data_IF_350797210786
#
_entry.id   IF_350797210786
#
_cell.length_a   1.000
_cell.length_b   1.000
_cell.length_c   1.000
_cell.angle_alpha   90.00
_cell.angle_beta   90.00
_cell.angle_gamma   90.00
#
_symmetry.space_group_name_H-M   'P 1'
#
loop_
_entity.id
_entity.type
_entity.pdbx_description
1 polymer ?
#
# COMPACT_ATOMS: atom_id res chain seq x y z
N UNK A 1 -0.24 17.82 9.95
CA UNK A 1 0.18 17.67 9.50
C UNK A 1 0.72 17.53 8.84
N UNK A 2 0.89 17.73 7.97
CA UNK A 2 1.69 17.85 8.23
C UNK A 2 2.81 18.14 7.05
N UNK A 3 3.51 18.78 7.31
CA UNK A 3 4.83 18.71 6.36
C UNK A 3 5.55 17.44 5.65
N UNK A 4 5.02 16.51 6.92
CA UNK A 4 6.20 15.43 6.75
C UNK A 4 5.35 14.29 5.51
N UNK A 5 3.84 14.14 6.14
CA UNK A 5 2.92 13.36 5.31
C UNK A 5 2.96 14.00 3.86
N UNK A 6 3.16 15.64 3.56
CA UNK A 6 2.92 15.69 2.61
C UNK A 6 4.52 15.27 1.66
N UNK A 7 5.22 15.62 1.91
CA UNK A 7 6.65 15.29 1.84
C UNK A 7 6.72 13.36 1.46
N UNK A 8 6.07 12.49 2.17
CA UNK A 8 6.41 11.71 1.99
C UNK A 8 5.64 11.40 0.56
N UNK A 9 4.18 11.97 0.97
CA UNK A 9 3.59 11.51 -0.10
C UNK A 9 3.80 12.08 -2.14
N UNK A 10 4.53 13.22 -1.51
CA UNK A 10 4.93 13.54 -3.03
C UNK A 10 5.96 12.53 -3.33
N UNK A 11 7.10 12.20 -2.31
CA UNK A 11 8.33 11.32 -3.04
C UNK A 11 7.81 9.90 -3.34
N UNK A 12 6.41 9.27 -2.75
CA UNK A 12 6.28 8.43 -3.33
C UNK A 12 5.40 8.29 -4.14
N UNK A 13 4.66 9.38 -4.75
CA UNK A 13 4.16 9.86 -5.89
C UNK A 13 5.37 9.80 -6.99
N UNK A 14 6.20 10.48 -7.25
CA UNK A 14 7.78 10.22 -8.02
C UNK A 14 8.11 9.11 -8.16
N UNK A 15 8.14 7.98 -7.24
CA UNK A 15 8.47 6.43 -7.18
C UNK A 15 7.79 5.80 -8.14
N UNK A 16 6.51 5.97 -7.90
CA UNK A 16 5.53 5.10 -8.94
C UNK A 16 5.84 5.78 -10.08
N UNK A 17 5.64 7.27 -10.54
CA UNK A 17 6.07 7.64 -11.48
C UNK A 17 7.08 6.85 -12.56
N UNK A 18 8.21 6.95 -11.50
CA UNK A 18 9.26 6.53 -12.35
C UNK A 18 9.62 4.54 -12.65
N UNK A 19 8.44 4.04 -11.95
CA UNK A 19 8.64 2.89 -12.31
C UNK A 19 7.69 2.22 -13.32
N UNK A 20 6.35 3.30 -13.50
CA UNK A 20 5.17 3.21 -14.54
C UNK A 20 5.65 3.71 -16.06
N UNK A 21 6.47 4.84 -15.88
CA UNK A 21 7.59 5.17 -16.77
C UNK A 21 8.74 4.83 -17.60
N UNK A 22 9.44 3.80 -16.51
CA UNK A 22 10.49 2.64 -17.08
C UNK A 22 10.03 1.52 -17.60
N UNK A 23 8.48 1.93 -17.91
CA UNK A 23 7.58 0.11 -18.21
C UNK A 23 7.97 -0.95 -17.86
N UNK A 24 8.43 -1.18 -16.81
CA UNK A 24 8.82 -2.23 -15.30
C UNK A 24 7.27 -3.04 -14.98
N UNK A 25 6.35 -2.15 -14.73
CA UNK A 25 5.39 -2.33 -14.41
C UNK A 25 4.19 -1.73 -15.22
N UNK A 26 3.10 -2.92 -15.43
CA UNK A 26 2.21 -2.44 -15.99
C UNK A 26 0.31 -1.59 -14.62
N UNK A 27 1.06 -2.53 -13.53
CA UNK A 27 -0.31 -1.63 -12.69
C UNK A 27 1.13 -1.72 -11.17
N UNK A 28 0.40 -0.74 -10.48
CA UNK A 28 1.66 -0.78 -8.73
C UNK A 28 0.16 -0.78 -8.28
N UNK A 29 0.79 -1.75 -7.28
CA UNK A 29 -0.64 -2.75 -5.91
C UNK A 29 0.45 -2.40 -4.20
N UNK A 30 -0.75 -1.63 -3.96
CA UNK A 30 0.06 -1.10 -2.39
C UNK A 30 -1.01 -2.32 -1.87
N UNK A 31 -0.24 -3.31 -0.58
CA UNK A 31 -1.25 -3.90 0.27
C UNK A 31 -0.68 -3.46 1.34
N UNK A 32 -1.65 -2.48 1.78
CA UNK A 32 -1.01 -2.12 3.37
C UNK A 32 -1.84 -2.93 4.81
N UNK A 33 -1.29 -3.79 5.16
CA UNK A 33 -1.54 -4.95 6.16
C UNK A 33 -1.85 -4.40 7.41
N UNK A 34 -2.76 -4.58 8.58
CA UNK A 34 -2.42 -4.33 9.53
C UNK A 34 -4.12 -4.31 10.23
N UNK A 35 -4.29 -4.01 11.24
CA UNK A 35 -5.49 -3.77 11.61
C UNK A 35 -5.80 -2.12 12.80
N UNK A 36 -6.96 -1.42 12.74
CA UNK A 36 -6.62 -0.59 12.78
C UNK A 36 -7.27 -0.26 14.68
N UNK A 37 -7.48 -1.81 14.90
CA UNK A 37 -8.06 -2.00 16.38
C UNK A 37 -6.65 -1.91 17.28
N UNK A 38 -5.87 -1.82 16.32
CA UNK A 38 -4.46 -2.85 17.18
C UNK A 38 -3.04 -1.35 16.96
N UNK A 39 -2.80 -0.57 18.49
CA UNK A 39 -1.92 0.74 17.91
C UNK A 39 -1.07 0.18 17.10
N UNK A 40 -0.02 -1.33 17.72
CA UNK A 40 1.35 -1.19 17.18
C UNK A 40 0.91 -1.97 15.83
N UNK A 41 -0.33 -2.04 15.12
CA UNK A 41 -0.36 -3.11 13.74
C UNK A 41 -1.64 -1.69 13.17
N UNK A 42 -1.62 -0.92 13.08
CA UNK A 42 -2.55 0.30 12.78
C UNK A 42 -2.02 1.10 11.51
N UNK A 43 -0.18 1.01 11.95
CA UNK A 43 -0.14 1.84 10.57
C UNK A 43 0.07 1.33 9.61
N UNK A 44 -0.08 0.44 8.64
CA UNK A 44 -0.54 0.04 7.62
C UNK A 44 -1.77 0.44 6.62
N UNK A 45 -2.64 0.24 7.81
CA UNK A 45 -4.16 0.67 7.37
C UNK A 45 -4.21 2.35 7.32
N UNK A 46 -3.14 3.24 8.37
CA UNK A 46 -3.22 4.33 8.06
C UNK A 46 -2.66 4.82 7.08
N UNK A 47 -1.40 4.32 6.76
CA UNK A 47 -1.05 4.32 5.53
C UNK A 47 -1.33 4.29 3.97
N UNK A 48 -2.40 3.51 4.13
CA UNK A 48 -3.15 2.86 3.03
C UNK A 48 -4.24 3.71 3.08
N UNK A 49 -4.84 4.81 4.00
CA UNK A 49 -5.60 5.76 3.79
C UNK A 49 -5.30 7.43 3.36
N UNK A 50 -4.17 7.01 3.48
CA UNK A 50 -3.43 8.18 3.41
C UNK A 50 -3.06 8.32 2.02
N UNK A 51 -2.39 6.74 1.42
CA UNK A 51 -2.33 7.42 -0.13
C UNK A 51 -3.23 7.21 -0.68
N UNK A 52 -4.67 6.64 -0.39
CA UNK A 52 -5.93 6.16 -1.31
C UNK A 52 -5.94 7.51 -2.29
N UNK A 53 -5.60 8.49 -2.10
CA UNK A 53 -5.42 9.56 -3.32
C UNK A 53 -5.22 9.35 -4.56
N UNK A 54 -3.82 8.72 -4.18
CA UNK A 54 -3.19 8.43 -5.23
C UNK A 54 -3.55 7.22 -6.16
N UNK A 55 -4.64 6.35 -5.42
CA UNK A 55 -5.46 5.62 -6.92
C UNK A 55 -5.64 6.06 -8.31
N UNK A 56 -5.61 5.42 -9.21
CA UNK A 56 -5.85 5.25 -10.87
C UNK A 56 -5.86 4.26 -11.18
N UNK A 57 -6.02 4.49 -12.65
CA UNK A 57 -6.35 3.04 -13.20
C UNK A 57 -4.66 2.27 -13.31
N UNK A 58 -3.15 2.81 -12.69
CA UNK A 58 -2.35 2.20 -13.08
C UNK A 58 -2.18 2.14 -11.24
N UNK A 59 -2.59 2.51 -10.49
CA UNK A 59 -2.52 2.33 -8.91
C UNK A 59 -3.51 2.11 -8.42
N UNK A 60 -3.40 0.77 -7.46
CA UNK A 60 -4.15 0.68 -6.47
C UNK A 60 -4.04 0.00 -5.39
N UNK A 61 -4.68 0.80 -4.36
CA UNK A 61 -4.74 0.41 -3.09
C UNK A 61 -5.47 -0.53 -2.22
N UNK A 62 -4.76 -1.30 -1.15
CA UNK A 62 -5.72 -2.22 -0.84
C UNK A 62 -5.30 -2.12 0.93
N UNK A 63 -6.24 -1.85 1.52
CA UNK A 63 -6.10 -1.97 3.28
C UNK A 63 -5.88 -0.19 4.04
N UNK A 64 -7.41 -0.10 4.11
CA UNK A 64 -7.12 1.32 4.39
C UNK A 64 -7.74 1.00 6.30
N UNK A 65 -8.18 1.91 6.97
CA UNK A 65 -8.61 2.06 7.82
C UNK A 65 -10.21 1.52 8.18
N UNK A 66 -10.95 2.18 7.22
CA UNK A 66 -12.68 1.32 7.18
C UNK A 66 -12.14 0.02 6.60
N UNK A 67 -11.44 0.03 5.72
CA UNK A 67 -11.03 -1.49 5.47
C UNK A 67 -10.03 -2.31 5.51
N UNK A 68 -9.49 -2.70 6.38
CA UNK A 68 -8.40 -3.60 7.19
C UNK A 68 -8.18 -4.75 6.36
N UNK A 69 -6.55 -4.61 5.46
CA UNK A 69 -6.18 -5.95 5.37
C UNK A 69 -5.40 -6.69 5.90
N UNK A 70 -6.15 -7.71 6.38
CA UNK A 70 -5.45 -8.62 7.81
C UNK A 70 -4.37 -9.68 6.92
N UNK A 71 -3.17 -10.14 7.51
CA UNK A 71 -2.64 -11.22 7.29
C UNK A 71 -3.24 -12.52 6.84
N UNK A 72 -4.34 -12.92 6.89
CA UNK A 72 -5.28 -14.42 7.14
C UNK A 72 -5.96 -13.42 5.26
N UNK A 73 -6.35 -12.37 4.81
CA UNK A 73 -6.59 -12.44 3.80
C UNK A 73 -5.71 -11.81 2.79
N UNK A 74 -4.99 -11.35 3.37
CA UNK A 74 -3.83 -11.32 2.16
C UNK A 74 -3.10 -12.24 0.69
N UNK A 75 -2.62 -13.22 1.22
CA UNK A 75 -3.01 -14.24 0.44
C UNK A 75 -3.63 -14.09 -0.17
N UNK A 76 -5.16 -14.41 -0.48
CA UNK A 76 -5.90 -14.68 -1.60
C UNK A 76 -5.96 -13.15 -2.82
N UNK A 77 -5.92 -12.30 -1.48
CA UNK A 77 -6.04 -11.44 -2.29
C UNK A 77 -4.75 -10.41 -3.01
N UNK A 78 -3.62 -11.48 -2.98
CA UNK A 78 -1.65 -11.29 -3.62
C UNK A 78 -2.49 -12.57 -5.46
N UNK A 79 -3.16 -13.24 -4.74
CA UNK A 79 -3.43 -14.14 -5.85
C UNK A 79 -4.38 -13.56 -6.84
N UNK A 80 -5.61 -12.83 -6.31
CA UNK A 80 -6.61 -12.17 -7.33
C UNK A 80 -5.69 -11.39 -7.88
N UNK A 81 -5.31 -10.59 -7.25
CA UNK A 81 -3.83 -9.36 -8.11
C UNK A 81 -3.29 -10.20 -8.97
N UNK A 82 -2.61 -11.16 -9.09
CA UNK A 82 -2.01 -12.12 -10.16
C UNK A 82 -2.46 -12.40 -10.83
N UNK A 83 -4.06 -12.74 -10.68
CA UNK A 83 -4.78 -13.33 -11.96
C UNK A 83 -5.59 -12.18 -12.45
N UNK A 84 -5.51 -10.63 -12.02
CA UNK A 84 -6.41 -9.78 -12.52
C UNK A 84 -6.06 -8.66 -13.01
N UNK A 85 -4.37 -8.69 -13.02
CA UNK A 85 -3.72 -7.52 -13.34
C UNK A 85 -2.58 -7.82 -13.85
N UNK A 86 -1.94 -6.74 -15.16
CA UNK A 86 -1.12 -7.75 -16.02
C UNK A 86 -0.01 -6.87 -15.30
N UNK A 87 1.51 -8.18 -15.04
CA UNK A 87 2.43 -7.28 -15.22
C UNK A 87 2.45 -6.77 -13.61
N UNK A 88 1.87 -6.82 -12.80
CA UNK A 88 1.71 -6.25 -11.53
C UNK A 88 2.80 -6.12 -10.82
N UNK A 89 3.03 -4.89 -10.06
CA UNK A 89 4.34 -4.83 -9.11
C UNK A 89 3.46 -4.42 -7.70
N UNK A 90 3.81 -5.62 -6.70
CA UNK A 90 3.21 -5.61 -5.70
C UNK A 90 3.83 -4.94 -4.49
N UNK A 91 3.41 -3.64 -3.85
CA UNK A 91 4.34 -3.24 -2.35
C UNK A 91 3.71 -3.14 -1.60
N UNK A 92 4.13 -4.08 -0.56
CA UNK A 92 3.67 -4.53 0.70
C UNK A 92 4.38 -3.45 1.79
N UNK A 93 2.93 -2.96 2.57
CA UNK A 93 3.28 -2.33 3.78
C UNK A 93 3.04 -2.46 4.80
N UNK A 94 4.01 -3.15 6.01
CA UNK A 94 3.50 -3.94 7.43
C UNK A 94 4.47 -3.30 8.23
N UNK A 95 3.58 -2.76 8.96
CA UNK A 95 4.31 -2.26 10.45
C UNK A 95 4.05 -3.24 11.60
N UNK A 96 4.88 -3.52 12.44
CA UNK A 96 4.37 -4.03 13.96
C UNK A 96 5.62 -3.43 14.82
N UNK A 97 5.03 -3.40 16.05
CA UNK A 97 5.91 -2.91 17.04
C UNK A 97 7.50 -4.15 16.84
N UNK A 98 8.35 -3.43 17.44
CA UNK A 98 9.49 -4.28 17.82
C UNK A 98 9.83 -3.90 19.03
N UNK A 99 10.28 -5.37 19.41
CA UNK A 99 10.49 -4.72 21.27
C UNK A 99 12.45 -5.15 20.89
N UNK A 100 13.27 -5.59 19.78
CA UNK A 100 14.18 -5.55 19.40
C UNK A 100 14.61 -4.21 18.92
N UNK A 101 14.82 -2.98 19.19
CA UNK A 101 15.24 -1.80 18.97
C UNK A 101 16.19 -1.21 19.15
#
# INVERSE_FOLDING_TARGET
>A
MNKIRVEFEKKLEEQIVNLINHNRFSNIIFLCIGTSKIIGDAIGPMVGSNIKSLENEYVHIYGTVENNLNFNNAKKIIEDINSNYINPCIITIDAALSNNN
#
